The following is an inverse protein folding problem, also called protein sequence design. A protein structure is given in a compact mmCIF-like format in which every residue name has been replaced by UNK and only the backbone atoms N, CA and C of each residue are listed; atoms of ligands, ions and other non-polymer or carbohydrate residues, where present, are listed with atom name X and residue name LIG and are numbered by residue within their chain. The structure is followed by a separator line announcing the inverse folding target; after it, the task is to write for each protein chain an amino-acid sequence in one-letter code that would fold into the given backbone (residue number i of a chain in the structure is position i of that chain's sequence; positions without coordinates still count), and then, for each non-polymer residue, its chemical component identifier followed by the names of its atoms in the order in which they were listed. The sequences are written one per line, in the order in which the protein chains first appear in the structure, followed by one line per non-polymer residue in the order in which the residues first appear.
data_IF_360442935752
#
_entry.id   IF_360442935752
#
_cell.length_a   1.000
_cell.length_b   1.000
_cell.length_c   1.000
_cell.angle_alpha   90.00
_cell.angle_beta   90.00
_cell.angle_gamma   90.00
#
_symmetry.space_group_name_H-M   'P 1'
#
loop_
_entity.id
_entity.type
_entity.pdbx_description
1 polymer ?
#
# COMPACT_ATOMS: atom_id res chain seq x y z
N UNK A 1 -8.53 11.12 -12.34
CA UNK A 1 -9.08 12.76 -11.69
C UNK A 1 -8.70 13.10 -10.55
N UNK A 2 -9.11 13.28 -9.40
CA UNK A 2 -9.00 13.48 -7.99
C UNK A 2 -8.08 12.90 -7.49
N UNK A 3 -7.33 11.56 -7.05
CA UNK A 3 -6.54 11.13 -6.44
C UNK A 3 -4.75 11.04 -7.37
N UNK A 4 -5.38 11.21 -8.41
CA UNK A 4 -3.95 10.65 -9.76
C UNK A 4 -3.42 11.79 -10.67
N UNK A 5 -4.35 12.32 -10.87
CA UNK A 5 -4.35 13.76 -11.99
C UNK A 5 -5.34 14.04 -12.29
N UNK A 6 -5.04 15.74 -12.94
CA UNK A 6 -6.72 16.70 -12.73
C UNK A 6 -5.94 17.85 -12.00
N UNK A 7 -7.35 18.97 -12.18
CA UNK A 7 -6.62 20.49 -11.79
C UNK A 7 -7.37 20.30 -10.43
N UNK A 8 -7.74 19.94 -9.75
CA UNK A 8 -8.25 19.56 -8.30
C UNK A 8 -7.31 19.16 -8.08
N UNK A 9 -6.42 17.94 -8.05
CA UNK A 9 -5.21 17.76 -7.59
C UNK A 9 -4.08 19.01 -7.62
N UNK A 10 -4.05 19.36 -8.85
CA UNK A 10 -3.10 20.96 -9.30
C UNK A 10 -3.33 21.61 -8.30
N UNK A 11 -4.34 22.12 -7.97
CA UNK A 11 -4.95 23.20 -7.13
C UNK A 11 -4.88 23.01 -6.05
N UNK A 12 -5.46 22.20 -5.14
CA UNK A 12 -4.95 21.59 -3.64
C UNK A 12 -3.92 21.27 -3.27
N UNK A 13 -2.87 20.83 -4.06
CA UNK A 13 -1.19 20.54 -3.90
C UNK A 13 -0.10 21.97 -4.06
N UNK A 14 -0.22 22.62 -4.89
CA UNK A 14 -0.37 23.67 -5.33
C UNK A 14 -0.28 25.06 -4.44
N UNK A 15 -1.87 24.85 -3.61
CA UNK A 15 -2.12 25.31 -2.03
C UNK A 15 -1.35 25.08 -0.84
N UNK A 16 -0.71 24.13 -1.10
CA UNK A 16 0.50 24.10 0.01
C UNK A 16 -0.24 23.92 1.15
N UNK A 17 -1.36 23.15 1.57
CA UNK A 17 -2.18 22.86 2.64
C UNK A 17 -1.58 22.25 3.84
N UNK A 18 -0.88 21.40 3.51
CA UNK A 18 -0.45 20.51 4.38
C UNK A 18 1.66 20.26 4.19
N UNK A 19 2.08 20.40 5.10
CA UNK A 19 3.68 19.88 5.02
C UNK A 19 4.27 18.95 4.49
N UNK A 20 3.12 17.91 4.12
CA UNK A 20 3.31 16.53 2.97
C UNK A 20 1.59 16.83 2.07
N UNK A 21 2.59 16.28 0.99
CA UNK A 21 1.45 16.31 -0.20
C UNK A 21 0.61 15.11 -0.32
N UNK A 22 0.92 13.86 0.34
CA UNK A 22 0.12 12.70 0.60
C UNK A 22 -0.61 12.96 1.42
N UNK A 23 -0.85 13.93 2.44
CA UNK A 23 -1.67 14.34 3.30
C UNK A 23 -3.30 13.94 2.70
N UNK A 24 -3.31 15.55 1.51
CA UNK A 24 -4.52 14.85 0.89
C UNK A 24 -5.03 14.04 0.03
N UNK A 25 -3.78 13.02 -0.59
CA UNK A 25 -4.38 12.16 -1.57
C UNK A 25 -4.66 11.08 -0.40
N UNK A 26 -4.41 10.96 0.84
CA UNK A 26 -5.14 9.59 1.48
C UNK A 26 -6.27 10.19 2.16
N UNK A 27 -6.97 11.30 1.80
CA UNK A 27 -7.96 11.70 2.20
C UNK A 27 -9.22 10.85 1.24
N UNK A 28 -10.48 10.58 2.39
CA UNK A 28 -11.43 9.86 1.58
C UNK A 28 -12.70 10.98 1.29
N UNK A 29 -12.94 10.92 -0.16
CA UNK A 29 -14.11 11.97 -0.24
C UNK A 29 -15.81 12.16 0.31
N UNK A 30 -16.32 12.85 0.74
CA UNK A 30 -17.58 12.38 1.24
C UNK A 30 -18.39 12.41 0.44
N UNK A 31 -18.33 13.14 -1.34
CA UNK A 31 -19.30 12.33 -1.89
C UNK A 31 -18.51 11.52 -3.08
N UNK A 32 -19.25 11.05 -4.00
CA UNK A 32 -19.08 10.41 -5.23
C UNK A 32 -17.74 11.53 -6.20
N UNK A 33 -17.22 11.08 -7.24
CA UNK A 33 -16.00 12.08 -7.71
C UNK A 33 -16.43 12.91 -8.45
N UNK A 34 -18.00 12.67 -9.07
CA UNK A 34 -18.23 13.41 -10.34
C UNK A 34 -19.17 14.55 -9.04
N UNK A 35 -19.45 13.83 -7.78
CA UNK A 35 -20.47 15.34 -7.76
C UNK A 35 -19.13 16.41 -6.76
N UNK A 36 -17.87 15.90 -6.30
CA UNK A 36 -16.67 16.59 -6.01
C UNK A 36 -16.34 17.21 -6.80
N UNK A 37 -16.48 16.89 -7.97
CA UNK A 37 -15.72 17.77 -9.19
C UNK A 37 -16.34 18.57 -9.97
N UNK A 38 -17.84 18.56 -9.61
CA UNK A 38 -18.85 19.84 -9.76
C UNK A 38 -18.79 21.10 -8.76
N UNK A 39 -18.37 20.06 -7.36
CA UNK A 39 -18.45 21.58 -6.03
C UNK A 39 -16.71 22.13 -6.51
N UNK A 40 -16.32 21.70 -6.86
CA UNK A 40 -14.58 21.86 -6.98
C UNK A 40 -15.35 23.29 -8.60
N UNK A 41 -15.66 22.64 -9.32
CA UNK A 41 -15.91 23.85 -10.41
C UNK A 41 -16.89 25.38 -9.87
N UNK A 42 -17.60 24.68 -9.15
CA UNK A 42 -18.41 25.90 -8.68
C UNK A 42 -17.71 26.57 -7.47
N UNK A 43 -16.56 25.97 -6.89
CA UNK A 43 -15.68 26.80 -6.27
C UNK A 43 -14.47 27.71 -6.97
N UNK A 44 -14.38 27.21 -7.91
CA UNK A 44 -13.65 27.81 -8.97
C UNK A 44 -14.19 28.90 -9.69
N UNK A 45 -14.78 28.81 -10.02
CA UNK A 45 -16.00 29.83 -10.69
C UNK A 45 -16.20 30.91 -9.53
N UNK A 46 -16.80 30.81 -8.26
CA UNK A 46 -17.11 31.80 -7.37
C UNK A 46 -15.44 32.48 -7.45
N UNK A 47 -14.71 31.90 -7.61
CA UNK A 47 -13.30 32.64 -6.98
C UNK A 47 -12.43 33.09 -8.11
N UNK A 48 -13.43 33.23 -9.57
CA UNK A 48 -12.46 34.04 -11.21
C UNK A 48 -11.13 32.64 -11.47
N UNK A 49 -11.61 31.21 -11.07
CA UNK A 49 -10.23 30.57 -11.32
C UNK A 49 -9.22 30.55 -10.65
N UNK A 50 -9.16 31.33 -9.58
CA UNK A 50 -7.56 31.86 -8.76
C UNK A 50 -8.39 31.81 -7.29
N UNK A 51 -8.48 30.57 -6.30
CA UNK A 51 -9.06 30.91 -5.21
C UNK A 51 -7.27 30.73 -4.02
N UNK A 52 -7.98 31.71 -3.31
CA UNK A 52 -6.84 31.68 -2.23
C UNK A 52 -6.55 30.24 -1.47
N UNK A 53 -5.44 30.35 -0.91
CA UNK A 53 -5.60 29.21 0.21
C UNK A 53 -6.20 28.77 0.92
N UNK A 54 -7.15 29.85 2.02
CA UNK A 54 -8.05 29.79 2.34
C UNK A 54 -9.57 29.38 2.22
N UNK A 55 -9.67 29.36 0.33
CA UNK A 55 -11.00 28.89 -0.36
C UNK A 55 -10.72 27.38 -0.61
N UNK A 56 -9.13 27.12 -0.80
CA UNK A 56 -8.89 25.30 -1.11
C UNK A 56 -9.14 24.94 0.05
N UNK A 57 -8.48 25.54 1.30
CA UNK A 57 -8.89 24.59 2.56
C UNK A 57 -10.55 24.47 2.81
N UNK A 58 -11.25 25.26 2.70
CA UNK A 58 -12.34 25.48 3.36
C UNK A 58 -13.33 24.09 2.09
N UNK A 59 -12.98 24.23 0.85
CA UNK A 59 -13.33 23.49 -0.03
C UNK A 59 -12.80 21.99 0.75
N UNK A 60 -11.53 21.93 0.91
CA UNK A 60 -11.06 20.20 1.49
C UNK A 60 -12.12 19.96 2.99
N UNK A 61 -11.86 20.65 3.65
CA UNK A 61 -12.93 20.57 5.21
C UNK A 61 -14.15 20.16 4.89
N UNK A 62 -14.81 20.78 3.70
CA UNK A 62 -16.39 20.47 3.72
C UNK A 62 -16.41 19.10 3.05
N UNK A 63 -15.69 18.91 2.08
CA UNK A 63 -15.71 17.69 1.13
C UNK A 63 -14.85 16.28 1.75
N UNK A 64 -13.77 16.35 2.42
CA UNK A 64 -13.02 15.24 2.31
C UNK A 64 -12.63 15.02 4.30
N UNK A 65 -13.28 13.70 4.55
CA UNK A 65 -12.69 13.35 5.59
C UNK A 65 -10.88 13.07 6.12
N UNK A 66 -10.96 13.57 6.97
CA UNK A 66 -9.26 13.11 7.25
C UNK A 66 -8.53 11.96 6.92
N UNK A 67 -7.03 11.69 6.40
CA UNK A 67 -6.54 10.66 6.12
C UNK A 67 -6.04 9.74 7.49
N UNK A 68 -6.73 8.72 6.96
CA UNK A 68 -6.34 7.31 7.90
C UNK A 68 -7.85 7.12 8.51
N UNK A 69 -8.93 8.10 8.32
CA UNK A 69 -10.39 7.67 8.44
C UNK A 69 -10.53 6.15 8.27
N UNK A 70 -9.98 5.49 7.05
CA UNK A 70 -10.04 4.15 6.14
C UNK A 70 -9.71 2.77 7.85
N UNK A 71 -9.14 2.78 8.10
CA UNK A 71 -8.59 2.08 9.34
C UNK A 71 -9.45 2.10 10.67
N UNK A 72 -9.70 0.69 11.45
CA UNK A 72 -10.60 0.29 13.05
C UNK A 72 -8.95 -0.25 13.03
N UNK A 73 -9.49 -0.41 14.68
CA UNK A 73 -8.17 -0.69 16.25
C UNK A 73 -8.02 -2.12 15.22
N UNK A 74 -7.41 -2.46 15.42
CA UNK A 74 -7.11 -3.92 15.46
C UNK A 74 -5.54 -4.64 16.10
N UNK A 75 -5.77 -5.30 16.81
CA UNK A 75 -4.54 -6.36 17.47
C UNK A 75 -4.30 -7.53 16.46
N UNK A 76 -3.22 -7.89 15.79
CA UNK A 76 -2.97 -9.38 15.93
C UNK A 76 -3.01 -10.65 16.77
N UNK A 77 -3.67 -11.20 16.38
CA UNK A 77 -4.73 -12.21 16.85
C UNK A 77 -3.69 -13.62 17.50
N UNK A 78 -2.50 -13.75 16.78
CA UNK A 78 -1.53 -14.55 16.73
C UNK A 78 0.37 -13.92 17.06
N UNK A 79 0.09 -12.53 17.86
CA UNK A 79 0.70 -11.93 18.59
C UNK A 79 1.21 -12.50 19.94
N UNK A 80 2.46 -13.28 20.30
CA UNK A 80 2.77 -13.22 21.48
C UNK A 80 3.91 -12.38 22.32
N UNK A 81 3.62 -12.46 23.31
CA UNK A 81 4.89 -11.13 24.25
C UNK A 81 6.22 -12.14 24.24
N UNK A 82 6.17 -13.50 24.27
CA UNK A 82 7.70 -14.16 24.59
C UNK A 82 7.62 -15.19 23.27
N UNK A 83 7.85 -14.71 21.74
CA UNK A 83 8.11 -15.65 20.90
C UNK A 83 9.70 -16.27 20.84
N UNK A 84 9.64 -17.70 20.58
CA UNK A 84 10.48 -18.24 20.89
C UNK A 84 11.93 -17.98 20.47
N UNK A 85 12.40 -16.70 19.48
CA UNK A 85 13.52 -16.24 19.02
C UNK A 85 13.98 -15.71 20.36
N UNK A 86 13.38 -14.85 21.67
CA UNK A 86 14.13 -14.26 22.13
C UNK A 86 14.34 -15.34 23.35
N UNK A 87 14.15 -16.30 23.44
CA UNK A 87 14.94 -17.84 24.22
C UNK A 87 16.64 -17.97 23.36
N UNK A 88 16.83 -17.37 22.65
CA UNK A 88 18.12 -17.70 21.73
C UNK A 88 19.09 -16.48 22.07
N UNK A 89 18.55 -15.21 22.72
CA UNK A 89 19.01 -14.33 23.31
C UNK A 89 19.66 -14.10 24.56
N UNK A 90 21.33 -14.16 24.57
CA UNK A 90 21.38 -14.35 25.93
C UNK A 90 22.21 -13.14 26.81
N UNK A 91 22.22 -11.94 25.82
CA UNK A 91 22.34 -10.91 26.48
C UNK A 91 21.02 -10.12 26.52
N UNK A 92 21.07 -9.37 27.66
CA UNK A 92 20.14 -9.30 28.50
C UNK A 92 19.26 -8.31 28.02
N UNK A 93 20.46 -7.15 27.64
CA UNK A 93 19.83 -5.59 26.91
C UNK A 93 19.47 -5.53 25.55
N UNK A 94 20.05 -6.96 24.30
CA UNK A 94 19.95 -6.76 23.28
C UNK A 94 18.51 -8.32 23.49
N UNK A 95 17.91 -8.95 23.99
CA UNK A 95 17.07 -9.27 24.84
C UNK A 95 15.72 -8.62 25.03
N UNK A 96 16.24 -7.56 25.66
CA UNK A 96 14.73 -6.28 25.57
C UNK A 96 14.95 -5.75 24.56
N UNK A 97 16.04 -5.37 23.60
CA UNK A 97 15.75 -4.37 22.33
C UNK A 97 14.46 -5.61 21.28
N UNK A 98 14.92 -6.46 21.98
CA UNK A 98 13.89 -7.70 20.92
C UNK A 98 12.95 -8.01 21.26
N UNK A 99 12.35 -7.77 22.35
CA UNK A 99 11.05 -7.82 22.88
C UNK A 99 10.67 -6.49 22.52
N UNK A 100 11.34 -5.35 22.69
CA UNK A 100 10.33 -3.91 22.00
C UNK A 100 10.25 -3.50 20.43
N UNK A 101 11.12 -4.66 19.71
CA UNK A 101 10.86 -4.48 18.58
C UNK A 101 9.80 -5.93 18.10
N UNK A 102 9.14 -6.75 19.17
CA UNK A 102 7.97 -7.76 19.07
C UNK A 102 6.85 -6.84 19.56
N UNK A 103 7.03 -5.57 20.42
CA UNK A 103 5.98 -4.86 20.81
C UNK A 103 4.95 -4.27 20.12
N UNK A 104 6.15 -3.53 19.06
CA UNK A 104 5.97 -2.83 17.72
C UNK A 104 4.50 -3.49 16.67
N UNK A 105 4.88 -4.78 16.78
CA UNK A 105 3.98 -5.25 15.64
C UNK A 105 2.40 -5.15 15.84
N UNK A 106 1.94 -4.78 17.16
CA UNK A 106 0.65 -4.32 17.51
C UNK A 106 0.63 -2.71 17.37
N UNK A 107 1.42 -1.99 17.13
CA UNK A 107 1.24 -0.56 16.88
C UNK A 107 1.02 -0.47 15.10
N UNK A 108 1.88 -1.20 14.36
CA UNK A 108 1.65 -1.21 12.60
C UNK A 108 0.92 -2.20 12.51
N UNK A 109 -0.42 -2.62 12.93
CA UNK A 109 -1.10 -3.34 12.40
C UNK A 109 -2.37 -2.59 11.96
N UNK A 110 -2.99 -2.68 10.58
CA UNK A 110 -3.71 -1.74 10.16
C UNK A 110 -5.14 -2.81 9.30
N UNK A 111 -6.54 -2.33 10.07
CA UNK A 111 -7.34 -2.98 9.46
C UNK A 111 -8.51 -2.11 8.99
N UNK A 112 -8.56 -2.39 7.58
CA UNK A 112 -9.70 -1.68 7.01
C UNK A 112 -10.96 -1.96 7.13
N UNK A 113 -11.29 -0.84 7.66
CA UNK A 113 -13.06 -1.00 7.81
C UNK A 113 -13.70 -1.29 6.82
N UNK A 114 -14.71 -2.18 7.15
CA UNK A 114 -16.02 -2.70 6.08
C UNK A 114 -16.70 -1.25 4.66
N UNK A 115 -16.45 -0.10 5.40
CA UNK A 115 -16.66 0.94 4.58
C UNK A 115 -15.82 1.30 3.39
N UNK A 116 -14.72 0.98 3.47
CA UNK A 116 -13.53 1.16 2.64
C UNK A 116 -14.13 -0.18 1.61
N UNK A 117 -14.83 -1.32 1.79
CA UNK A 117 -14.78 -2.58 0.97
C UNK A 117 -15.96 -2.28 0.35
N UNK A 118 -17.32 -1.32 1.08
CA UNK A 118 -18.32 -0.75 0.10
C UNK A 118 -18.19 0.29 -0.83
N UNK A 119 -17.43 1.26 -0.26
CA UNK A 119 -17.52 2.53 -1.05
C UNK A 119 -16.38 2.81 -1.57
N UNK A 120 -15.35 1.54 -2.06
CA UNK A 120 -13.96 1.98 -2.64
C UNK A 120 -13.56 3.16 -3.30
N UNK A 121 -14.76 3.11 -4.30
CA UNK A 121 -14.71 4.38 -5.32
C UNK A 121 -14.55 6.03 -4.74
N UNK A 122 -15.02 5.89 -2.82
CA UNK A 122 -14.60 7.58 -2.04
C UNK A 122 -13.23 7.21 -1.69
N UNK A 123 -12.31 6.67 -2.02
CA UNK A 123 -11.18 6.22 -1.56
C UNK A 123 -9.67 6.12 -2.31
N UNK A 124 -8.52 6.52 -1.95
CA UNK A 124 -7.46 6.25 -2.39
C UNK A 124 -6.95 4.86 -2.30
N UNK A 125 -7.06 4.07 -0.76
CA UNK A 125 -6.77 2.98 -0.64
C UNK A 125 -7.50 2.17 -1.41
N UNK A 126 -7.04 1.18 -1.67
CA UNK A 126 -7.55 -0.22 -2.38
C UNK A 126 -7.79 -1.21 -1.26
N UNK A 127 -9.35 -1.99 -1.49
CA UNK A 127 -9.26 -2.72 -0.44
C UNK A 127 -9.24 -3.82 -0.23
N UNK A 128 -8.21 -4.43 0.62
CA UNK A 128 -7.78 -5.63 0.91
C UNK A 128 -8.45 -6.53 2.14
N UNK A 129 -8.92 -7.68 1.58
CA UNK A 129 -9.69 -8.37 2.83
C UNK A 129 -9.08 -8.92 4.62
N UNK A 130 -7.75 -8.52 4.25
CA UNK A 130 -6.90 -8.69 6.02
C UNK A 130 -6.39 -8.38 6.43
N UNK A 131 -6.02 -7.83 7.72
CA UNK A 131 -5.18 -6.85 7.97
C UNK A 131 -3.50 -7.04 7.83
N UNK A 132 -3.09 -6.09 7.44
CA UNK A 132 -1.87 -5.49 7.21
C UNK A 132 -0.81 -5.19 8.31
N UNK A 133 0.52 -5.13 8.35
CA UNK A 133 1.44 -4.80 8.83
C UNK A 133 2.37 -3.82 8.20
N UNK A 134 1.98 -2.48 8.48
CA UNK A 134 2.80 -1.42 7.28
C UNK A 134 4.12 -0.81 8.07
N UNK A 135 5.26 -0.01 7.27
CA UNK A 135 6.28 0.65 7.33
C UNK A 135 6.52 1.24 8.84
N UNK A 136 5.36 2.07 9.05
CA UNK A 136 4.79 3.24 10.24
C UNK A 136 5.15 4.48 9.53
N UNK A 137 4.95 5.27 10.80
CA UNK A 137 4.93 6.91 10.68
C UNK A 137 3.89 7.20 9.13
N UNK A 138 3.98 7.63 8.35
CA UNK A 138 3.23 8.46 7.37
C UNK A 138 2.84 7.18 6.34
N UNK A 139 3.25 5.98 6.28
CA UNK A 139 2.63 4.82 5.17
C UNK A 139 1.81 4.55 6.29
N UNK A 140 0.32 4.18 5.80
CA UNK A 140 -0.56 3.39 6.71
C UNK A 140 -1.30 2.38 5.41
N UNK A 141 -0.93 2.10 4.26
CA UNK A 141 -1.17 1.53 3.20
C UNK A 141 -0.05 0.29 3.32
N UNK A 142 -0.38 -1.14 2.90
CA UNK A 142 0.94 -1.97 2.72
C UNK A 142 1.67 -1.44 1.71
N UNK A 143 3.14 -1.65 1.73
CA UNK A 143 3.86 -1.16 0.81
C UNK A 143 4.48 -2.87 0.70
N UNK A 144 4.86 -2.84 -1.19
CA UNK A 144 4.94 -4.24 -1.49
C UNK A 144 6.65 -4.78 -1.01
N UNK A 145 7.41 -4.49 -1.28
CA UNK A 145 9.10 -4.88 -1.01
C UNK A 145 9.22 -4.88 0.17
N UNK A 146 9.00 -3.52 1.28
CA UNK A 146 8.83 -3.57 2.49
C UNK A 146 8.38 -4.86 3.71
N UNK A 147 7.19 -5.11 2.99
CA UNK A 147 6.04 -6.91 3.34
C UNK A 147 7.54 -7.96 3.08
N UNK A 148 8.03 -7.94 2.66
CA UNK A 148 9.23 -8.96 2.30
C UNK A 148 9.91 -9.06 3.49
N UNK A 149 10.21 -8.22 4.28
CA UNK A 149 10.94 -7.80 5.63
C UNK A 149 10.42 -8.44 6.89
N UNK A 150 8.97 -7.07 6.41
CA UNK A 150 7.82 -7.61 7.35
C UNK A 150 7.96 -8.87 7.93
N UNK A 151 7.14 -10.12 6.87
CA UNK A 151 6.86 -11.23 6.65
C UNK A 151 8.27 -11.84 7.41
N UNK A 152 9.45 -11.79 7.54
CA UNK A 152 10.30 -12.43 7.54
C UNK A 152 10.48 -12.82 9.21
N UNK A 153 10.08 -10.86 9.55
CA UNK A 153 10.03 -10.68 10.87
C UNK A 153 8.80 -10.80 11.92
N UNK A 154 7.80 -11.09 11.10
CA UNK A 154 6.39 -11.99 11.75
C UNK A 154 6.59 -13.61 11.87
N UNK A 155 7.02 -14.00 10.81
CA UNK A 155 7.44 -15.61 10.85
C UNK A 155 8.51 -15.86 12.43
N UNK A 156 9.68 -15.02 12.33
CA UNK A 156 10.41 -15.38 13.76
C UNK A 156 9.48 -14.63 14.93
N UNK A 157 8.66 -14.40 14.54
CA UNK A 157 7.84 -13.71 15.95
C UNK A 157 6.50 -14.62 16.11
N UNK A 158 6.67 -15.73 15.41
CA UNK A 158 5.39 -16.92 15.25
C UNK A 158 3.78 -16.55 15.32
N UNK A 159 4.12 -15.30 13.88
CA UNK A 159 2.73 -14.61 13.70
C UNK A 159 2.37 -15.15 12.98
N UNK A 160 1.67 -16.38 12.18
CA UNK A 160 1.37 -17.35 10.73
C UNK A 160 0.67 -16.87 10.40
N UNK A 161 -0.70 -16.95 11.24
CA UNK A 161 -1.74 -16.28 10.16
C UNK A 161 -1.86 -14.98 9.97
N UNK A 162 -1.08 -13.86 10.56
CA UNK A 162 -1.39 -12.69 9.99
C UNK A 162 -0.74 -12.30 8.56
N UNK A 163 0.92 -13.07 8.59
CA UNK A 163 1.64 -13.51 7.40
C UNK A 163 0.66 -14.28 6.17
N UNK A 164 -0.23 -15.07 6.56
CA UNK A 164 -1.27 -16.09 5.55
C UNK A 164 -1.79 -14.70 5.07
N UNK A 165 -2.86 -13.61 6.24
CA UNK A 165 -3.44 -13.11 5.49
C UNK A 165 -2.90 -11.80 4.72
N UNK A 166 -1.81 -11.29 5.02
CA UNK A 166 -0.87 -10.19 4.23
C UNK A 166 -0.45 -11.11 2.74
N UNK A 167 -0.34 -12.75 2.98
CA UNK A 167 -0.10 -13.08 1.37
C UNK A 167 -1.03 -13.26 0.54
N UNK A 168 -2.59 -13.64 1.22
CA UNK A 168 -3.54 -13.72 0.83
C UNK A 168 -4.45 -12.22 -0.02
N UNK A 169 -4.11 -11.06 0.80
CA UNK A 169 -4.40 -10.00 0.24
C UNK A 169 -2.99 -9.48 -1.08
N UNK A 170 -2.01 -10.09 -0.86
CA UNK A 170 -1.33 -9.41 -1.92
C UNK A 170 -2.10 -10.68 -3.09
N UNK A 171 -2.45 -12.09 -3.09
CA UNK A 171 -2.63 -12.25 -4.46
C UNK A 171 -4.47 -12.14 -5.05
N UNK A 172 -4.77 -11.42 -4.04
CA UNK A 172 -5.76 -10.65 -4.05
C UNK A 172 -5.66 -9.33 -5.19
N UNK A 173 -4.46 -8.71 -4.69
CA UNK A 173 -4.59 -7.39 -5.54
C UNK A 173 -3.73 -7.83 -6.88
N UNK A 174 -2.90 -9.18 -6.96
CA UNK A 174 -2.32 -9.30 -8.31
C UNK A 174 -3.89 -10.03 -9.18
N UNK A 175 -4.65 -10.36 -8.53
CA UNK A 175 -5.99 -10.75 -9.19
C UNK A 175 -6.63 -9.65 -10.08
N UNK A 176 -6.87 -8.75 -9.00
CA UNK A 176 -7.13 -7.13 -9.55
C UNK A 176 -6.81 -6.69 -10.26
N UNK A 177 -5.74 -6.47 -10.29
CA UNK A 177 -4.74 -5.47 -10.66
C UNK A 177 -3.67 -6.08 -12.15
N UNK A 178 -3.28 -7.35 -11.87
CA UNK A 178 -2.47 -7.98 -12.84
C UNK A 178 -0.86 -8.25 -11.86
N UNK A 179 -0.43 -7.14 -11.03
CA UNK A 179 0.71 -7.04 -10.69
C UNK A 179 0.02 -6.72 -8.63
N UNK A 180 1.29 -6.58 -8.03
CA UNK A 180 1.13 -6.03 -6.85
C UNK A 180 1.90 -4.37 -7.12
N UNK A 181 1.03 -3.07 -6.75
CA UNK A 181 1.67 -2.31 -6.82
C UNK A 181 2.43 -1.65 -6.08
N UNK A 182 3.23 -0.84 -5.74
CA UNK A 182 4.36 0.09 -5.36
C UNK A 182 3.89 -0.36 -3.56
N UNK A 183 2.42 0.65 -3.20
CA UNK A 183 1.43 0.45 -2.34
C UNK A 183 0.21 0.14 -2.49
N UNK A 184 -0.38 0.31 -1.46
CA UNK A 184 -1.77 -0.21 -1.85
C UNK A 184 -2.79 1.16 -1.91
N UNK A 185 -2.98 2.05 -2.51
CA UNK A 185 -3.11 3.20 -3.47
C UNK A 185 -3.41 3.48 -4.28
N UNK A 186 -4.62 3.90 -4.89
CA UNK A 186 -4.67 3.88 -6.73
C UNK A 186 -4.26 4.93 -7.41
N UNK A 187 -3.13 5.85 -6.71
CA UNK A 187 -2.01 6.68 -7.22
C UNK A 187 -0.63 5.39 -7.65
N UNK A 188 -0.90 4.36 -6.93
CA UNK A 188 0.45 3.55 -7.58
C UNK A 188 -0.06 2.60 -8.38
N UNK A 189 -1.10 2.78 -8.90
CA UNK A 189 -1.34 1.31 -10.22
C UNK A 189 -0.47 0.87 -10.83
N UNK A 190 0.23 2.40 -11.74
CA UNK A 190 1.04 2.39 -12.40
C UNK A 190 2.54 1.89 -12.48
N UNK A 191 2.95 1.25 -11.47
CA UNK A 191 3.99 1.42 -10.65
C UNK A 191 4.37 0.13 -9.58
N UNK A 192 5.35 -0.61 -9.75
CA UNK A 192 5.54 -1.44 -8.92
C UNK A 192 6.77 -1.24 -8.11
N UNK A 193 7.33 -2.56 -7.50
CA UNK A 193 8.33 -2.31 -6.29
C UNK A 193 8.92 -3.70 -6.73
N UNK A 194 9.88 -4.05 -6.17
CA UNK A 194 10.83 -4.89 -6.40
C UNK A 194 9.97 -6.39 -6.22
N UNK A 195 10.03 -7.48 -7.35
CA UNK A 195 8.82 -8.28 -6.82
C UNK A 195 9.54 -9.26 -6.41
N UNK A 196 9.28 -9.39 -5.00
CA UNK A 196 8.91 -10.05 -3.75
C UNK A 196 8.36 -11.58 -3.22
N UNK A 197 7.14 -11.79 -4.15
CA UNK A 197 5.98 -12.04 -3.79
C UNK A 197 6.10 -13.93 -3.40
N UNK A 198 6.81 -14.63 -4.45
CA UNK A 198 7.35 -15.64 -4.78
C UNK A 198 8.13 -15.97 -3.23
N UNK A 199 8.97 -15.24 -2.74
CA UNK A 199 10.02 -15.43 -2.29
C UNK A 199 9.38 -14.91 -0.46
N UNK A 200 8.60 -14.69 -0.62
CA UNK A 200 7.50 -13.96 0.43
C UNK A 200 6.60 -15.87 0.96
N UNK A 201 6.42 -16.03 -0.07
CA UNK A 201 5.61 -17.05 -0.07
C UNK A 201 6.56 -18.29 0.41
N UNK A 202 7.48 -18.53 -0.56
CA UNK A 202 8.38 -19.41 -0.13
C UNK A 202 9.22 -19.96 1.28
N UNK A 203 9.00 -17.85 2.17
CA UNK A 203 9.24 -18.20 4.06
C UNK A 203 8.24 -18.79 4.47
N UNK A 204 7.36 -18.84 4.10
CA UNK A 204 5.75 -18.80 4.88
C UNK A 204 5.90 -20.35 4.49
N UNK A 205 5.83 -21.35 3.53
CA UNK A 205 6.06 -22.88 3.57
C UNK A 205 7.05 -23.11 4.10
N UNK A 206 8.08 -22.64 4.51
CA UNK A 206 9.31 -23.28 4.43
C UNK A 206 8.82 -23.35 6.41
N UNK A 207 8.22 -22.72 6.59
CA UNK A 207 8.07 -22.71 8.53
C UNK A 207 5.93 -23.57 8.45
N UNK A 208 5.43 -23.25 7.67
CA UNK A 208 4.53 -23.84 8.05
C UNK A 208 3.41 -25.14 7.44
N UNK A 209 4.46 -25.31 5.75
CA UNK A 209 3.78 -26.18 4.87
C UNK A 209 2.31 -26.35 4.62
N UNK A 210 1.86 -24.98 4.89
CA UNK A 210 0.66 -24.99 4.04
C UNK A 210 -0.01 -24.80 2.70
N UNK A 211 0.57 -26.00 1.94
CA UNK A 211 0.38 -26.12 0.73
C UNK A 211 -0.81 -26.06 0.27
N UNK A 212 -1.60 -26.24 0.92
CA UNK A 212 -3.67 -25.73 0.18
C UNK A 212 -3.39 -24.70 -0.10
N UNK A 213 -2.78 -24.03 0.85
CA UNK A 213 -2.88 -22.02 0.54
C UNK A 213 -2.09 -22.13 -0.62
N UNK A 214 -0.84 -22.84 -1.31
CA UNK A 214 -0.03 -22.61 -2.34
C UNK A 214 -0.99 -23.39 -3.56
N UNK A 215 -1.47 -24.17 -3.42
CA UNK A 215 -2.42 -25.02 -4.73
C UNK A 215 -3.47 -24.18 -4.63
N UNK A 216 -3.96 -23.66 -3.91
CA UNK A 216 -5.19 -22.77 -4.10
C UNK A 216 -5.00 -21.21 -4.93
N UNK A 217 -3.38 -20.91 -4.57
CA UNK A 217 -3.27 -19.59 -5.19
C UNK A 217 -2.02 -19.33 -6.37
N UNK A 218 -1.16 -20.68 -6.56
CA UNK A 218 -0.37 -20.71 -7.25
C UNK A 218 -0.33 -19.87 -8.67
N UNK A 219 -1.69 -19.90 -9.45
CA UNK A 219 -1.67 -19.47 -10.46
C UNK A 219 -1.59 -17.74 -10.51
N UNK A 220 -1.94 -17.49 -9.64
CA UNK A 220 -1.79 -16.09 -9.04
C UNK A 220 -0.19 -15.43 -8.65
N UNK A 221 0.53 -16.28 -8.44
CA UNK A 221 2.35 -16.17 -8.30
C UNK A 221 2.73 -16.33 -9.96
N UNK A 222 2.45 -17.30 -10.73
CA UNK A 222 2.25 -17.26 -12.22
C UNK A 222 1.75 -16.02 -12.78
N UNK A 223 0.98 -15.62 -12.66
CA UNK A 223 0.29 -14.06 -13.39
C UNK A 223 1.00 -13.13 -12.94
N UNK A 224 1.53 -12.86 -11.52
CA UNK A 224 2.19 -11.93 -11.35
C UNK A 224 3.80 -11.86 -12.15
N UNK A 225 4.24 -13.29 -11.89
CA UNK A 225 5.02 -13.92 -12.95
C UNK A 225 5.65 -13.37 -14.22
N UNK A 226 4.42 -13.66 -15.06
CA UNK A 226 3.96 -13.15 -16.25
C UNK A 226 3.80 -11.78 -16.74
N UNK A 227 3.37 -11.41 -15.25
CA UNK A 227 2.91 -9.87 -15.92
C UNK A 227 4.41 -8.72 -15.93
N UNK A 228 5.68 -9.46 -14.82
CA UNK A 228 6.76 -8.94 -15.53
C UNK A 228 7.73 -9.25 -16.45
N UNK A 229 7.65 -11.08 -16.73
CA UNK A 229 7.89 -11.31 -18.15
C UNK A 229 7.50 -10.37 -19.23
N UNK A 230 6.19 -10.14 -19.42
CA UNK A 230 6.04 -9.57 -20.90
C UNK A 230 6.04 -8.16 -20.60
N UNK A 231 5.75 -7.34 -19.75
CA UNK A 231 5.61 -5.95 -19.35
C UNK A 231 6.86 -5.23 -18.98
N UNK A 232 7.75 -5.88 -18.28
CA UNK A 232 9.28 -5.27 -18.01
C UNK A 232 10.12 -5.85 -18.31
N UNK A 233 10.32 -6.85 -19.32
CA UNK A 233 11.18 -6.95 -20.29
C UNK A 233 11.70 -6.19 -21.29
N UNK A 234 13.18 -6.24 -21.43
CA UNK A 234 13.74 -5.36 -22.82
C UNK A 234 14.74 -6.73 -23.82
N UNK A 235 14.72 -6.56 -25.15
CA UNK A 235 15.69 -6.91 -25.76
C UNK A 235 16.61 -5.74 -25.62
N UNK A 236 17.99 -6.14 -25.65
CA UNK A 236 19.26 -5.04 -25.57
C UNK A 236 20.29 -6.29 -26.39
N UNK A 237 20.68 -5.92 -27.18
CA UNK A 237 22.14 -6.44 -28.75
C UNK A 237 22.91 -5.76 -27.85
N UNK A 238 24.29 -6.85 -27.77
CA UNK A 238 25.55 -6.36 -27.26
C UNK A 238 26.06 -7.37 -28.02
N UNK A 239 27.23 -6.99 -28.43
CA UNK A 239 28.55 -8.00 -28.78
C UNK A 239 27.92 -8.75 -30.05
N UNK A 240 26.84 -8.79 -31.18
CA UNK A 240 25.93 -9.18 -31.96
C UNK A 240 25.42 -10.41 -31.50
N UNK A 241 25.08 -10.40 -29.64
CA UNK A 241 24.29 -11.03 -28.94
C UNK A 241 23.08 -10.03 -28.81
N UNK A 242 21.96 -11.17 -28.42
CA UNK A 242 20.59 -10.23 -27.88
C UNK A 242 19.97 -10.68 -26.67
N UNK A 243 19.69 -9.70 -25.54
CA UNK A 243 18.96 -10.16 -23.84
C UNK A 243 18.38 -9.58 -23.72
N UNK A 244 17.30 -10.39 -22.80
CA UNK A 244 16.37 -10.08 -22.61
C UNK A 244 16.38 -10.25 -21.25
N UNK A 245 16.32 -8.54 -20.51
CA UNK A 245 16.50 -8.15 -19.56
C UNK A 245 15.31 -7.51 -18.62
N UNK A 246 15.12 -7.77 -17.61
CA UNK A 246 14.16 -6.52 -16.50
C UNK A 246 14.48 -5.21 -16.93
N UNK A 247 13.54 -4.64 -16.47
CA UNK A 247 13.70 -2.88 -15.89
C UNK A 247 12.76 -2.73 -15.19
N UNK A 248 12.70 -1.48 -14.29
CA UNK A 248 11.88 -0.75 -13.98
C UNK A 248 11.21 0.26 -15.11
N UNK A 249 10.01 -0.09 -14.36
CA UNK A 249 9.55 1.59 -15.75
C UNK A 249 7.77 1.92 -14.77
N UNK A 250 7.66 2.73 -15.35
CA UNK A 250 6.48 3.81 -15.09
C UNK A 250 5.89 3.85 -15.88
N UNK A 251 3.94 3.88 -16.12
CA UNK A 251 3.51 4.20 -16.93
C UNK A 251 3.05 5.74 -16.92
N UNK A 252 2.78 6.46 -15.43
CA UNK A 252 2.44 7.62 -15.04
C UNK A 252 3.23 8.79 -15.93
N UNK A 253 2.31 9.79 -16.15
CA UNK A 253 2.80 11.05 -16.54
C UNK A 253 1.93 12.43 -15.62
N UNK A 254 3.16 13.44 -15.37
CA UNK A 254 3.39 14.33 -14.47
C UNK A 254 3.91 13.76 -12.95
N UNK A 255 3.41 14.78 -12.49
CA UNK A 255 4.39 14.60 -10.99
C UNK A 255 3.17 13.70 -10.29
N UNK A 256 4.11 13.04 -9.27
CA UNK A 256 3.76 11.78 -8.16
C UNK A 256 2.41 12.99 -7.12
N UNK A 257 1.52 11.93 -7.35
CA UNK A 257 0.31 12.76 -6.59
C UNK A 257 0.86 12.69 -4.71
N UNK A 258 1.28 11.94 -4.52
CA UNK A 258 2.13 11.65 -3.11
C UNK A 258 3.28 12.69 -2.81
N UNK A 259 3.59 13.31 -3.48
CA UNK A 259 4.84 14.22 -3.98
C UNK A 259 4.85 14.90 -5.12
N UNK A 260 3.91 15.87 -4.70
CA UNK A 260 3.59 16.68 -6.43
C UNK A 260 4.34 17.86 -6.30
#
# INVERSE_FOLDING_TARGET
EIYCHGELLHTIQMASLYPDSKTFVDMKMKQPAAETMKLFRKMMDENENAPSKEEVQRFVDINFEPAGSEFEDWVPTDWRKEPKFLDRIKDRELRKFASDLNDIWKMLGRKMKEDVRINEHLYSIIHVPHAVIVPGGRFREFYYWDSYWIIKGLLLSEMYSTVKGMLSNFVTIVDKIGFIPNGGRIYYKMRSHPPLLIPMVKHYLDVTSDYQWLRENVHLLEKEFNFWMVNRTVEIEKDGRNYTLARYYEGSYGPRPESY
#
